data_IF_640997306890
#
_entry.id   IF_640997306890
#
_cell.length_a   1.000
_cell.length_b   1.000
_cell.length_c   1.000
_cell.angle_alpha   90.00
_cell.angle_beta   90.00
_cell.angle_gamma   90.00
#
_symmetry.space_group_name_H-M   'P 1'
#
loop_
_entity.id
_entity.type
_entity.pdbx_description
1 polymer ?
#
# COMPACT_ATOMS: atom_id res chain seq x y z
N UNK A 1 8.79 -42.00 50.26
CA UNK A 1 8.92 -40.92 50.01
C UNK A 1 10.41 -40.89 50.54
N UNK A 2 10.76 -41.43 49.89
CA UNK A 2 12.56 -40.92 49.83
C UNK A 2 12.99 -41.16 48.56
N UNK A 3 13.01 -39.95 47.57
CA UNK A 3 13.77 -39.40 46.84
C UNK A 3 13.92 -38.19 46.33
N UNK A 4 12.26 -38.05 45.87
CA UNK A 4 12.21 -36.81 44.63
C UNK A 4 12.41 -35.74 45.74
N UNK A 5 12.32 -35.69 47.28
CA UNK A 5 12.06 -34.49 47.98
C UNK A 5 13.96 -33.75 48.20
N UNK A 6 14.78 -34.74 47.89
CA UNK A 6 16.21 -33.93 48.21
C UNK A 6 16.68 -32.77 47.11
N UNK A 7 16.04 -33.32 45.59
CA UNK A 7 16.58 -32.42 44.69
C UNK A 7 15.52 -31.10 44.39
N UNK A 8 14.75 -30.88 44.84
CA UNK A 8 13.82 -29.03 45.22
C UNK A 8 14.60 -28.46 46.25
N UNK A 9 15.96 -28.77 46.90
CA UNK A 9 16.07 -27.85 48.45
C UNK A 9 17.25 -27.39 48.20
N UNK A 10 17.98 -26.71 47.34
CA UNK A 10 18.71 -25.97 47.11
C UNK A 10 18.50 -25.31 45.85
N UNK A 11 18.92 -23.82 46.14
CA UNK A 11 18.92 -22.70 44.81
C UNK A 11 17.80 -21.71 45.16
N UNK A 12 17.63 -21.22 46.73
CA UNK A 12 16.57 -20.19 46.55
C UNK A 12 17.10 -18.86 46.05
N UNK A 13 18.19 -18.71 45.17
CA UNK A 13 18.49 -17.97 44.06
C UNK A 13 17.61 -18.01 42.77
N UNK A 14 17.74 -19.30 42.38
CA UNK A 14 16.95 -19.56 40.92
C UNK A 14 15.66 -18.88 41.29
N UNK A 15 14.91 -19.71 41.93
CA UNK A 15 13.46 -18.87 42.16
C UNK A 15 13.13 -17.57 42.23
N UNK A 16 13.52 -16.65 43.05
CA UNK A 16 14.09 -15.36 42.93
C UNK A 16 14.66 -14.79 41.38
N UNK A 17 15.41 -15.04 40.76
CA UNK A 17 15.85 -14.80 39.64
C UNK A 17 14.42 -15.34 38.28
N UNK A 18 13.95 -16.27 38.88
CA UNK A 18 12.64 -16.66 37.83
C UNK A 18 11.63 -15.41 37.95
N UNK A 19 11.14 -15.46 39.39
CA UNK A 19 10.67 -14.11 39.49
C UNK A 19 10.33 -12.90 39.23
N UNK A 20 11.47 -12.32 39.08
CA UNK A 20 12.49 -11.01 39.25
C UNK A 20 12.24 -10.63 37.36
N UNK A 21 12.38 -11.60 36.90
CA UNK A 21 12.53 -11.89 35.26
C UNK A 21 10.76 -11.83 34.71
N UNK A 22 10.35 -12.65 35.21
CA UNK A 22 8.68 -12.50 35.35
C UNK A 22 7.90 -11.26 35.58
N UNK A 23 8.23 -10.94 36.38
CA UNK A 23 8.11 -9.14 37.00
C UNK A 23 8.09 -7.70 36.39
N UNK A 24 9.79 -7.91 36.03
CA UNK A 24 10.50 -7.31 34.60
C UNK A 24 9.49 -7.20 33.08
N UNK A 25 9.27 -8.20 32.73
CA UNK A 25 8.44 -9.15 31.72
C UNK A 25 6.64 -8.07 31.84
N UNK A 26 6.14 -8.71 32.84
CA UNK A 26 4.99 -7.87 33.34
C UNK A 26 4.83 -6.09 33.59
N UNK A 27 5.87 -5.58 33.96
CA UNK A 27 6.34 -4.53 34.10
C UNK A 27 6.64 -3.78 32.77
N UNK A 28 7.13 -4.55 31.96
CA UNK A 28 7.14 -3.86 30.32
C UNK A 28 5.78 -3.57 29.72
N UNK A 29 4.95 -4.99 30.25
CA UNK A 29 3.76 -4.53 29.52
C UNK A 29 2.90 -3.95 30.22
N UNK A 30 3.30 -3.47 31.03
CA UNK A 30 2.51 -2.39 31.98
C UNK A 30 2.65 -0.78 31.73
N UNK A 31 3.72 -0.10 31.12
CA UNK A 31 3.93 0.46 30.86
C UNK A 31 2.91 1.54 30.00
N UNK A 32 2.75 2.78 30.24
CA UNK A 32 1.92 3.92 29.82
C UNK A 32 2.02 3.88 28.37
N UNK A 33 1.53 3.93 27.56
CA UNK A 33 1.72 4.16 26.34
C UNK A 33 2.65 5.72 26.20
N UNK A 34 3.37 5.52 24.94
CA UNK A 34 4.38 7.10 25.07
C UNK A 34 3.61 7.80 24.12
N UNK A 35 3.90 9.06 24.53
CA UNK A 35 2.70 9.77 24.01
C UNK A 35 3.29 10.39 22.63
N UNK A 36 2.21 10.02 21.47
CA UNK A 36 2.44 9.75 20.35
C UNK A 36 2.44 11.29 19.64
N UNK A 37 2.95 11.78 18.91
CA UNK A 37 3.21 12.92 18.06
C UNK A 37 1.70 12.95 17.87
N UNK A 38 1.40 14.05 17.12
CA UNK A 38 0.15 14.25 16.26
C UNK A 38 0.28 13.81 15.05
N UNK A 39 1.87 14.04 14.52
CA UNK A 39 1.82 13.59 13.36
C UNK A 39 1.66 11.84 13.07
N UNK A 40 1.63 11.35 14.11
CA UNK A 40 1.59 9.59 14.22
C UNK A 40 0.03 9.35 14.26
N UNK A 41 -0.96 9.98 14.68
CA UNK A 41 -2.23 9.52 14.43
C UNK A 41 -2.91 9.84 12.95
N UNK A 42 -1.87 10.37 11.86
CA UNK A 42 -2.28 10.11 10.69
C UNK A 42 -1.22 9.51 9.64
N UNK A 43 -1.31 8.32 10.04
CA UNK A 43 0.02 7.35 8.98
C UNK A 43 -0.30 7.40 7.64
N UNK A 44 -1.08 7.89 6.89
CA UNK A 44 -0.76 7.94 5.53
C UNK A 44 -0.76 9.12 4.96
N UNK A 45 -0.42 10.58 5.92
CA UNK A 45 0.04 11.72 5.64
C UNK A 45 1.58 11.81 5.20
N UNK A 46 2.16 10.72 5.52
CA UNK A 46 4.11 11.02 5.54
C UNK A 46 4.12 10.19 4.40
N UNK A 47 3.56 9.44 3.89
CA UNK A 47 3.91 8.44 2.55
C UNK A 47 3.26 9.19 1.14
N UNK A 48 1.92 9.93 1.36
CA UNK A 48 1.32 10.98 1.01
C UNK A 48 1.70 11.91 0.04
N UNK A 49 2.79 13.16 1.13
CA UNK A 49 3.64 13.61 1.21
C UNK A 49 4.57 13.91 0.14
N UNK A 50 5.42 12.35 0.93
CA UNK A 50 6.70 11.73 0.01
C UNK A 50 6.28 11.57 -1.53
N UNK A 51 5.38 11.18 -2.06
CA UNK A 51 4.86 10.58 -2.97
C UNK A 51 4.52 11.74 -4.17
N UNK A 52 3.80 13.02 -3.19
CA UNK A 52 3.84 14.26 -3.88
C UNK A 52 4.89 15.09 -4.34
N UNK A 53 5.27 14.82 -3.61
CA UNK A 53 7.24 15.71 -3.69
C UNK A 53 7.97 15.07 -4.60
N UNK A 54 8.09 13.94 -4.74
CA UNK A 54 8.69 12.60 -5.22
C UNK A 54 8.18 12.74 -6.87
N UNK A 55 6.68 12.80 -7.26
CA UNK A 55 6.25 13.07 -8.00
C UNK A 55 6.37 14.74 -8.95
N UNK A 56 6.43 15.77 -7.93
CA UNK A 56 6.87 16.93 -8.17
C UNK A 56 8.24 17.05 -8.73
N UNK A 57 9.45 16.62 -8.56
CA UNK A 57 10.75 16.43 -9.16
C UNK A 57 10.56 16.40 -10.13
N UNK A 58 10.10 15.00 -10.77
CA UNK A 58 9.84 14.49 -11.70
C UNK A 58 9.63 15.55 -12.99
N UNK A 59 8.21 16.05 -12.67
CA UNK A 59 7.18 16.67 -13.09
C UNK A 59 8.34 18.28 -13.51
N UNK A 60 8.45 18.25 -12.65
CA UNK A 60 9.57 20.18 -12.88
C UNK A 60 10.24 19.89 -13.67
N UNK A 61 11.24 18.34 -13.58
CA UNK A 61 12.32 18.07 -14.36
C UNK A 61 12.03 17.81 -15.69
N UNK A 62 10.78 17.00 -15.76
CA UNK A 62 10.58 16.88 -17.69
C UNK A 62 10.20 18.33 -18.48
N UNK A 63 9.29 19.14 -17.55
CA UNK A 63 9.22 20.28 -18.16
C UNK A 63 10.01 20.86 -18.33
N UNK A 64 10.91 21.16 -17.63
CA UNK A 64 12.45 22.36 -17.84
C UNK A 64 13.03 21.59 -18.73
N UNK A 65 13.37 20.22 -18.96
CA UNK A 65 14.32 19.21 -19.85
C UNK A 65 14.03 19.58 -20.97
N UNK A 66 12.27 18.85 -20.91
CA UNK A 66 11.87 18.22 -22.31
C UNK A 66 10.82 19.27 -22.97
N UNK A 67 10.53 20.43 -22.28
CA UNK A 67 9.73 21.28 -22.98
C UNK A 67 8.56 20.88 -22.90
N UNK A 68 8.05 19.47 -22.00
CA UNK A 68 6.84 19.21 -21.94
C UNK A 68 5.58 20.15 -21.15
N UNK A 69 4.32 19.96 -21.50
CA UNK A 69 3.38 20.83 -20.65
C UNK A 69 3.44 19.98 -19.20
N UNK A 70 2.73 20.56 -18.27
CA UNK A 70 2.95 20.05 -17.03
C UNK A 70 1.73 18.82 -17.42
N UNK A 71 0.67 18.43 -17.79
CA UNK A 71 -0.07 17.34 -17.99
C UNK A 71 0.31 16.32 -18.60
N UNK A 72 0.93 16.68 -19.74
CA UNK A 72 2.04 15.43 -20.57
C UNK A 72 3.23 14.90 -19.42
N UNK A 73 4.12 15.93 -18.48
CA UNK A 73 4.99 15.70 -17.46
C UNK A 73 4.86 14.97 -16.20
N UNK A 74 3.40 15.25 -15.86
CA UNK A 74 2.36 14.41 -14.78
C UNK A 74 2.13 13.25 -15.35
N UNK A 75 1.62 13.31 -16.28
CA UNK A 75 0.94 11.65 -17.25
C UNK A 75 2.43 10.64 -17.00
N UNK A 76 3.55 11.34 -17.81
CA UNK A 76 4.32 10.38 -17.96
C UNK A 76 5.19 9.76 -16.93
N UNK A 77 5.56 11.07 -15.54
CA UNK A 77 5.72 9.80 -14.27
C UNK A 77 4.98 9.72 -13.56
N UNK A 78 3.70 9.49 -13.29
CA UNK A 78 2.56 8.78 -13.04
C UNK A 78 2.70 7.27 -13.37
N UNK A 79 2.50 7.22 -14.94
CA UNK A 79 2.53 5.88 -15.81
C UNK A 79 3.77 5.31 -15.68
N UNK A 80 4.82 6.04 -15.32
CA UNK A 80 5.79 5.48 -14.84
C UNK A 80 5.88 4.99 -13.51
N UNK A 81 5.92 5.86 -12.35
CA UNK A 81 5.89 5.25 -11.01
C UNK A 81 4.69 3.96 -10.70
N UNK A 82 3.43 4.25 -11.48
CA UNK A 82 2.65 3.13 -11.25
C UNK A 82 2.99 2.11 -12.53
N UNK A 83 4.30 1.63 -12.91
CA UNK A 83 4.70 0.24 -13.70
C UNK A 83 4.56 -0.13 -14.81
N UNK A 84 3.13 0.81 -15.19
CA UNK A 84 2.39 0.81 -16.53
C UNK A 84 3.49 0.48 -17.92
N UNK A 85 4.04 1.83 -18.09
CA UNK A 85 4.53 2.29 -18.64
C UNK A 85 4.41 1.86 -20.91
N UNK A 86 3.51 2.75 -21.12
CA UNK A 86 2.98 2.61 -22.03
C UNK A 86 3.90 2.73 -23.68
N UNK A 87 4.88 3.74 -23.03
CA UNK A 87 5.56 4.25 -23.65
C UNK A 87 5.45 4.77 -25.57
N UNK A 88 4.24 5.88 -25.02
CA UNK A 88 3.67 6.72 -25.68
C UNK A 88 4.58 7.89 -25.92
N UNK A 89 5.01 8.17 -24.41
CA UNK A 89 6.27 9.06 -24.76
C UNK A 89 7.05 8.75 -23.82
N UNK A 90 8.52 9.55 -24.74
CA UNK A 90 9.68 8.88 -23.89
C UNK A 90 10.50 9.28 -23.69
N UNK A 91 11.83 9.56 -23.12
CA UNK A 91 12.64 10.38 -22.78
C UNK A 91 14.29 10.54 -24.08
N UNK A 92 14.19 11.40 -24.66
CA UNK A 92 15.11 11.67 -26.24
C UNK A 92 16.23 11.92 -26.05
N UNK A 93 16.35 12.86 -25.03
CA UNK A 93 17.83 13.35 -24.45
C UNK A 93 18.76 12.59 -23.52
N UNK A 94 19.94 12.06 -23.30
CA UNK A 94 21.06 11.35 -22.86
C UNK A 94 20.91 12.06 -21.42
N UNK A 95 20.40 13.36 -20.76
CA UNK A 95 20.62 13.53 -19.41
C UNK A 95 18.82 13.08 -18.75
N UNK A 96 18.18 13.26 -19.61
CA UNK A 96 16.80 12.81 -19.45
C UNK A 96 16.27 10.94 -19.01
N UNK A 97 17.22 10.45 -20.09
CA UNK A 97 18.00 9.46 -19.92
C UNK A 97 18.46 8.72 -18.97
N UNK A 98 18.88 9.38 -18.15
CA UNK A 98 20.11 8.86 -16.99
C UNK A 98 19.20 9.71 -15.79
N UNK A 99 18.15 10.65 -15.88
CA UNK A 99 17.32 11.03 -14.69
C UNK A 99 16.58 10.22 -14.70
N UNK A 100 15.63 9.36 -16.01
CA UNK A 100 14.67 8.26 -16.06
C UNK A 100 15.42 6.92 -14.89
N UNK A 101 16.87 6.92 -15.49
CA UNK A 101 16.99 5.65 -14.48
C UNK A 101 17.04 5.92 -12.94
N UNK A 102 17.57 7.24 -12.23
CA UNK A 102 17.89 6.98 -11.44
C UNK A 102 15.99 7.05 -10.69
N UNK A 103 15.49 7.84 -11.23
CA UNK A 103 14.18 7.92 -10.90
C UNK A 103 13.68 6.70 -10.69
N UNK A 104 13.40 5.49 -11.54
CA UNK A 104 12.75 4.50 -11.89
C UNK A 104 13.31 3.75 -10.44
N UNK A 105 14.60 3.64 -10.04
CA UNK A 105 15.52 2.94 -8.99
C UNK A 105 14.80 3.59 -7.53
N UNK A 106 14.65 4.68 -7.34
CA UNK A 106 14.19 5.22 -6.33
C UNK A 106 12.42 5.45 -5.92
N UNK A 107 11.63 5.08 -7.26
CA UNK A 107 10.12 4.67 -7.33
C UNK A 107 10.38 3.15 -6.69
N UNK A 108 11.02 2.38 -7.25
CA UNK A 108 10.97 0.93 -6.95
C UNK A 108 10.89 0.53 -5.00
N UNK A 109 12.22 1.49 -4.95
CA UNK A 109 12.68 1.43 -3.35
C UNK A 109 11.84 1.95 -2.58
N UNK A 110 10.83 3.37 -2.59
CA UNK A 110 10.01 3.62 -1.74
C UNK A 110 9.13 2.49 -2.07
N UNK A 111 8.09 2.15 -3.13
CA UNK A 111 7.04 1.46 -3.46
C UNK A 111 7.94 -0.19 -2.19
N UNK A 112 8.88 -0.39 -2.49
CA UNK A 112 9.22 -1.71 -1.81
C UNK A 112 9.14 -1.05 -0.34
N UNK A 113 9.48 -0.01 0.81
CA UNK A 113 9.31 0.33 1.86
C UNK A 113 8.06 0.75 2.39
N UNK A 114 7.13 1.14 1.33
CA UNK A 114 5.40 1.17 1.50
C UNK A 114 5.01 -0.20 1.37
N UNK A 115 5.71 -1.08 0.99
CA UNK A 115 4.74 -2.28 1.28
C UNK A 115 5.38 -2.77 2.42
N UNK A 116 6.68 -2.77 2.67
CA UNK A 116 6.97 -3.23 4.16
C UNK A 116 6.16 -2.71 5.38
N UNK A 117 6.16 -1.16 5.43
CA UNK A 117 4.66 -0.65 6.82
C UNK A 117 3.37 -1.51 6.17
N UNK A 118 2.94 -1.44 5.27
CA UNK A 118 1.84 -2.12 5.52
C UNK A 118 2.24 -3.29 5.81
N UNK A 119 2.54 -4.15 5.51
CA UNK A 119 3.03 -5.98 6.53
C UNK A 119 3.21 -5.88 7.30
N UNK A 120 4.13 -4.40 7.70
CA UNK A 120 4.16 -4.33 9.39
C UNK A 120 3.19 -4.23 10.02
N UNK A 121 2.16 -3.68 9.66
CA UNK A 121 1.17 -2.88 10.19
C UNK A 121 0.07 -3.98 10.31
N UNK A 122 0.05 -4.89 9.31
CA UNK A 122 -0.98 -6.10 9.27
C UNK A 122 -0.79 -7.16 10.43
N UNK A 123 0.86 -7.44 10.71
CA UNK A 123 1.19 -8.16 11.48
C UNK A 123 1.05 -7.78 13.09
N UNK A 124 1.15 -6.24 13.33
CA UNK A 124 0.92 -5.90 14.42
C UNK A 124 -0.35 -5.92 15.13
N UNK A 125 -1.85 -6.02 14.26
CA UNK A 125 -2.70 -5.89 14.32
C UNK A 125 -3.72 -7.32 14.35
N UNK A 126 -2.62 -8.21 13.95
CA UNK A 126 -2.44 -9.96 14.20
C UNK A 126 -2.39 -9.73 15.61
N UNK A 127 -1.07 -9.75 16.02
CA UNK A 127 -0.90 -9.69 17.17
C UNK A 127 -1.88 -9.36 18.10
N UNK A 128 -2.21 -8.02 18.19
CA UNK A 128 -3.54 -7.49 18.99
C UNK A 128 -4.41 -8.47 19.06
N UNK A 129 -5.08 -8.64 17.96
CA UNK A 129 -6.38 -9.88 18.12
C UNK A 129 -5.70 -10.70 18.42
N UNK A 130 -4.83 -12.07 18.50
CA UNK A 130 -4.41 -12.65 19.54
C UNK A 130 -4.41 -12.52 20.86
N UNK A 131 -3.72 -11.89 21.25
CA UNK A 131 -3.65 -11.37 22.85
C UNK A 131 -4.78 -10.77 23.10
N UNK A 132 -6.11 -10.35 22.60
CA UNK A 132 -7.54 -9.60 22.96
C UNK A 132 -8.36 -11.51 22.79
N UNK A 133 -7.86 -12.40 21.89
CA UNK A 133 -8.93 -13.21 21.69
C UNK A 133 -8.27 -14.53 23.52
N UNK A 134 -6.80 -14.81 23.59
CA UNK A 134 -6.41 -15.31 24.80
C UNK A 134 -7.07 -14.37 26.02
N UNK A 135 -7.14 -13.34 26.11
CA UNK A 135 -7.33 -12.18 27.33
C UNK A 135 -8.83 -12.92 27.43
N UNK A 136 -9.26 -12.65 26.15
CA UNK A 136 -11.56 -13.44 26.62
C UNK A 136 -11.35 -14.50 27.07
N UNK A 137 -10.62 -15.68 26.39
CA UNK A 137 -10.35 -16.69 26.94
C UNK A 137 -10.23 -17.05 28.67
N UNK A 138 -9.64 -16.39 29.36
CA UNK A 138 -9.59 -15.88 30.85
C UNK A 138 -10.42 -15.33 31.46
N UNK A 139 -11.46 -13.92 30.45
CA UNK A 139 -12.05 -13.65 31.15
C UNK A 139 -13.69 -14.47 31.08
N UNK A 140 -13.55 -15.26 30.34
CA UNK A 140 -15.03 -16.39 29.87
C UNK A 140 -16.40 -15.66 29.07
N UNK A 141 -15.92 -14.26 28.48
CA UNK A 141 -16.92 -13.91 27.44
C UNK A 141 -16.75 -14.41 25.68
N UNK A 142 -17.71 -15.76 25.58
CA UNK A 142 -17.64 -16.13 24.29
C UNK A 142 -18.29 -15.18 23.36
N UNK A 143 -17.51 -14.18 22.42
CA UNK A 143 -18.53 -13.41 21.62
C UNK A 143 -18.39 -13.76 20.26
N UNK A 144 -18.93 -14.39 19.35
CA UNK A 144 -19.13 -15.32 18.63
C UNK A 144 -18.76 -13.77 16.95
N UNK A 145 -17.53 -13.81 16.75
CA UNK A 145 -17.07 -12.78 15.73
C UNK A 145 -17.96 -13.57 14.28
N UNK A 146 -18.45 -12.40 14.15
CA UNK A 146 -19.29 -11.86 12.92
C UNK A 146 -18.31 -11.80 11.46
N UNK A 147 -18.43 -13.58 10.93
CA UNK A 147 -17.99 -13.49 9.32
C UNK A 147 -18.57 -12.75 8.90
N UNK A 148 -19.94 -12.08 8.86
CA UNK A 148 -20.79 -11.00 8.27
C UNK A 148 -19.77 -9.64 7.88
N UNK A 149 -18.86 -9.24 8.92
CA UNK A 149 -18.11 -8.11 8.79
C UNK A 149 -17.04 -7.87 7.26
N UNK A 150 -16.09 -9.31 7.42
CA UNK A 150 -15.28 -9.52 6.69
C UNK A 150 -15.68 -9.33 4.93
N UNK A 151 -17.28 -10.34 4.79
CA UNK A 151 -17.79 -10.02 3.49
C UNK A 151 -18.26 -9.19 3.07
N UNK A 152 -18.70 -8.25 4.37
CA UNK A 152 -18.93 -6.58 3.49
C UNK A 152 -17.74 -5.60 3.20
N UNK A 153 -16.48 -5.78 3.64
CA UNK A 153 -15.29 -5.05 3.45
C UNK A 153 -14.85 -5.48 2.19
N UNK A 154 -14.83 -6.96 2.05
CA UNK A 154 -14.41 -7.26 0.96
C UNK A 154 -15.33 -6.82 -0.92
N UNK A 155 -16.52 -7.04 0.04
CA UNK A 155 -17.50 -6.58 -1.26
C UNK A 155 -17.29 -5.15 -1.92
N UNK A 156 -17.28 -3.78 -0.76
CA UNK A 156 -16.86 -2.83 -0.52
C UNK A 156 -15.79 -2.78 -1.91
N UNK A 157 -14.46 -3.22 -1.48
CA UNK A 157 -13.78 -3.37 -2.33
C UNK A 157 -13.06 -3.51 -3.44
N UNK A 158 -14.61 -5.21 -3.80
CA UNK A 158 -14.56 -5.03 -5.29
C UNK A 158 -15.58 -3.97 -5.57
N UNK A 159 -16.82 -3.60 -5.19
CA UNK A 159 -17.24 -2.36 -5.83
C UNK A 159 -17.03 -1.27 -6.58
N UNK A 160 -15.73 -1.13 -5.15
CA UNK A 160 -15.12 0.30 -5.43
C UNK A 160 -14.15 0.00 -6.99
N UNK A 161 -13.42 -1.08 -6.77
CA UNK A 161 -12.53 -1.43 -8.41
C UNK A 161 -13.46 -1.71 -9.09
N UNK A 162 -14.41 -2.33 -9.04
CA UNK A 162 -15.52 -2.14 -10.26
C UNK A 162 -16.09 -0.89 -10.91
N UNK A 163 -16.44 0.36 -9.66
CA UNK A 163 -17.09 1.72 -10.24
C UNK A 163 -15.32 2.47 -10.96
N UNK A 164 -14.53 2.07 -10.36
CA UNK A 164 -13.15 2.59 -11.09
C UNK A 164 -12.64 1.81 -12.42
N UNK A 165 -12.78 0.70 -12.67
CA UNK A 165 -12.81 0.03 -13.68
C UNK A 165 -13.94 0.94 -14.58
N UNK A 166 -15.08 0.82 -14.00
CA UNK A 166 -16.46 1.58 -15.46
C UNK A 166 -16.29 3.04 -15.32
N UNK A 167 -15.56 3.78 -14.69
CA UNK A 167 -15.04 4.58 -15.23
C UNK A 167 -13.93 5.04 -16.30
N UNK A 168 -13.26 3.95 -16.03
CA UNK A 168 -11.95 4.20 -16.98
C UNK A 168 -12.42 3.66 -18.35
N UNK A 169 -13.15 2.58 -18.49
CA UNK A 169 -13.98 2.38 -19.77
C UNK A 169 -14.78 3.26 -20.58
N UNK A 170 -15.63 3.42 -19.76
CA UNK A 170 -16.69 4.72 -20.25
C UNK A 170 -15.45 5.79 -20.65
N UNK A 171 -14.44 6.16 -19.80
CA UNK A 171 -13.58 7.28 -20.54
C UNK A 171 -12.76 7.21 -22.32
N UNK A 172 -12.62 5.60 -21.85
CA UNK A 172 -12.06 5.56 -23.48
C UNK A 172 -12.89 5.71 -24.28
N UNK A 173 -13.85 4.45 -24.21
CA UNK A 173 -15.34 4.91 -25.12
C UNK A 173 -15.87 6.17 -25.65
N UNK A 174 -15.96 6.87 -24.32
CA UNK A 174 -16.39 8.30 -25.12
C UNK A 174 -15.55 9.36 -25.66
N UNK A 175 -14.24 9.49 -24.42
CA UNK A 175 -13.23 10.45 -24.54
C UNK A 175 -12.41 10.25 -25.80
N UNK A 176 -12.30 8.97 -26.05
CA UNK A 176 -11.34 8.54 -26.66
C UNK A 176 -11.67 7.83 -27.82
N UNK A 177 -12.95 7.76 -28.07
CA UNK A 177 -13.61 7.44 -28.95
C UNK A 177 -13.25 5.72 -29.35
N UNK A 178 -12.58 4.57 -28.55
CA UNK A 178 -12.49 3.32 -28.88
C UNK A 178 -13.65 2.35 -28.46
N UNK A 179 -13.44 1.51 -29.32
CA UNK A 179 -14.39 0.47 -29.17
C UNK A 179 -14.51 -0.42 -27.88
N UNK A 180 -15.40 -0.94 -27.58
CA UNK A 180 -16.05 -1.24 -25.98
C UNK A 180 -14.95 -2.15 -26.30
N UNK A 181 -14.47 -3.32 -26.35
CA UNK A 181 -13.23 -4.18 -26.87
C UNK A 181 -12.24 -3.71 -26.45
N UNK A 182 -12.12 -2.69 -27.37
CA UNK A 182 -10.34 -1.61 -26.90
C UNK A 182 -10.48 -0.99 -25.62
N UNK A 183 -11.64 -0.42 -25.21
CA UNK A 183 -11.36 0.13 -24.04
C UNK A 183 -11.46 -0.80 -23.27
N UNK A 184 -12.09 -1.97 -22.83
CA UNK A 184 -12.12 -3.15 -21.82
C UNK A 184 -10.37 -3.05 -21.69
N UNK A 185 -10.22 -3.38 -23.18
CA UNK A 185 -8.40 -4.04 -22.81
C UNK A 185 -7.25 -3.37 -22.34
N UNK A 186 -7.75 -1.83 -22.91
CA UNK A 186 -7.21 -0.86 -22.36
C UNK A 186 -7.20 -0.34 -20.29
N UNK A 187 -8.35 -0.80 -20.12
CA UNK A 187 -8.34 -0.27 -18.93
C UNK A 187 -8.01 -1.27 -18.33
N UNK A 188 -7.98 -2.80 -18.52
CA UNK A 188 -7.68 -3.70 -18.01
C UNK A 188 -5.91 -4.06 -17.99
N UNK A 189 -5.02 -3.67 -19.50
CA UNK A 189 -3.81 -3.39 -19.04
C UNK A 189 -3.59 -2.49 -18.23
N UNK A 190 -3.92 -1.36 -18.16
CA UNK A 190 -3.76 -0.59 -17.50
C UNK A 190 -3.59 -0.46 -15.77
N UNK A 191 -4.84 -1.55 -15.20
CA UNK A 191 -4.78 -1.46 -13.83
C UNK A 191 -4.08 -2.47 -13.81
N UNK A 192 -4.25 -3.56 -14.57
CA UNK A 192 -3.10 -4.16 -14.42
C UNK A 192 -1.43 -4.29 -14.30
N UNK A 193 -1.23 -3.06 -14.69
CA UNK A 193 0.24 -2.81 -14.64
C UNK A 193 1.07 -3.31 -16.30
N UNK A 194 0.46 -3.71 -17.01
CA UNK A 194 1.18 -4.41 -18.42
C UNK A 194 1.44 -3.40 -19.67
N UNK A 195 0.38 -2.57 -19.73
CA UNK A 195 0.80 -1.34 -20.39
C UNK A 195 1.22 -1.38 -21.80
N UNK A 196 0.66 -2.53 -22.73
CA UNK A 196 1.67 -2.66 -23.53
C UNK A 196 1.76 -1.63 -25.39
N UNK A 197 1.09 -0.68 -24.86
CA UNK A 197 0.99 0.44 -25.62
C UNK A 197 0.89 0.24 -26.83
N UNK A 198 -0.18 -0.69 -27.55
CA UNK A 198 0.03 -1.26 -28.44
C UNK A 198 -1.29 0.40 -29.26
N UNK A 199 -2.48 0.32 -28.44
CA UNK A 199 -3.55 1.26 -28.83
C UNK A 199 -2.98 3.12 -28.21
N UNK A 200 -3.36 3.51 -29.56
CA UNK A 200 -2.78 4.95 -29.73
C UNK A 200 -3.74 5.91 -28.62
N UNK A 201 -3.72 6.22 -27.73
CA UNK A 201 -3.95 7.21 -27.02
C UNK A 201 -4.12 8.63 -27.39
N UNK A 202 -5.28 9.52 -27.73
CA UNK A 202 -4.91 10.96 -28.06
C UNK A 202 -4.19 11.64 -27.40
N UNK A 203 -3.19 12.34 -27.84
CA UNK A 203 -2.53 12.95 -26.62
C UNK A 203 -2.82 14.01 -26.27
N UNK A 204 -3.93 14.52 -25.38
CA UNK A 204 -4.57 15.38 -24.87
C UNK A 204 -4.74 15.69 -23.32
N UNK A 205 -4.55 17.52 -23.44
CA UNK A 205 -4.31 17.43 -21.66
C UNK A 205 -5.86 16.58 -20.79
N UNK A 206 -6.46 16.94 -21.42
CA UNK A 206 -7.78 16.14 -20.32
C UNK A 206 -7.47 15.04 -20.37
N UNK A 207 -7.05 13.65 -21.72
CA UNK A 207 -6.53 12.36 -21.04
C UNK A 207 -5.34 12.26 -20.43
N UNK A 208 -4.20 12.76 -20.33
CA UNK A 208 -2.93 13.07 -19.33
C UNK A 208 -3.75 13.24 -18.37
N UNK A 209 -4.32 14.09 -17.88
CA UNK A 209 -4.76 14.37 -16.28
C UNK A 209 -5.63 13.31 -16.15
N UNK A 210 -6.38 13.07 -17.22
CA UNK A 210 -7.58 12.28 -16.04
C UNK A 210 -6.99 11.01 -16.30
N UNK A 211 -5.90 9.90 -17.03
CA UNK A 211 -5.74 8.93 -16.94
C UNK A 211 -4.07 9.14 -15.43
N UNK A 212 -3.69 10.01 -15.63
CA UNK A 212 -2.80 10.39 -14.52
C UNK A 212 -3.34 10.04 -12.92
N UNK A 213 -4.47 10.79 -12.93
CA UNK A 213 -5.49 10.25 -11.62
C UNK A 213 -6.29 9.31 -11.16
N UNK A 214 -6.82 8.63 -12.89
CA UNK A 214 -7.56 7.50 -12.54
C UNK A 214 -6.80 6.39 -12.11
N UNK A 215 -5.39 6.00 -12.74
CA UNK A 215 -4.64 5.14 -12.39
C UNK A 215 -4.25 5.28 -11.17
N UNK A 216 -3.64 6.05 -10.56
CA UNK A 216 -3.27 6.23 -8.97
C UNK A 216 -4.68 5.14 -8.31
N UNK A 217 -5.88 5.58 -8.46
CA UNK A 217 -7.16 4.79 -8.08
C UNK A 217 -7.17 3.23 -8.46
N UNK A 218 -7.00 2.86 -9.63
CA UNK A 218 -7.31 1.78 -10.29
C UNK A 218 -6.59 1.24 -9.36
N UNK A 219 -4.80 1.92 -9.20
CA UNK A 219 -3.69 0.62 -8.28
C UNK A 219 -4.26 0.43 -7.02
N UNK A 220 -4.78 1.31 -6.73
CA UNK A 220 -4.93 1.32 -5.02
C UNK A 220 -6.26 0.52 -4.97
N UNK A 221 -7.67 0.38 -5.71
CA UNK A 221 -8.16 -0.66 -5.88
C UNK A 221 -8.07 -2.38 -6.14
N UNK A 222 -7.17 -2.43 -7.15
CA UNK A 222 -6.58 -3.94 -7.17
C UNK A 222 -5.96 -3.95 -6.09
N UNK A 223 -5.16 -2.99 -5.15
CA UNK A 223 -4.41 -3.72 -4.39
C UNK A 223 -5.08 -4.22 -3.03
N UNK A 224 -6.47 -3.26 -2.76
CA UNK A 224 -7.61 -4.04 -1.86
C UNK A 224 -8.25 -5.00 -2.42
N UNK A 225 -8.54 -5.34 -2.99
CA UNK A 225 -8.93 -6.54 -3.71
C UNK A 225 -7.88 -7.80 -3.70
N UNK A 226 -6.92 -7.77 -3.66
CA UNK A 226 -6.03 -8.56 -3.47
C UNK A 226 -5.39 -8.84 -1.79
N UNK A 227 -6.29 -7.92 -0.97
CA UNK A 227 -6.20 -8.24 0.36
C UNK A 227 -7.48 -9.08 0.57
N UNK A 228 -7.75 -10.73 0.26
CA UNK A 228 -8.79 -10.84 0.73
C UNK A 228 -8.75 -11.19 2.50
N UNK A 229 -9.48 -10.71 3.21
CA UNK A 229 -9.33 -11.32 4.48
C UNK A 229 -9.65 -12.60 4.67
N UNK A 230 -8.42 -12.97 5.52
CA UNK A 230 -8.42 -14.64 6.39
C UNK A 230 -7.69 -13.58 7.62
N UNK A 231 -7.95 -12.56 7.88
CA UNK A 231 -7.33 -12.40 8.99
C UNK A 231 -8.40 -11.74 10.36
#
# INVERSE_FOLDING_TARGET
>A
MSESSKLLGGQPEISKAYGANFVRSLAKVSMPPEKRSPADYIPWLKPLAFSVLFISVGVAFFMARMGWSFSKALYFCIVTITTVGYGDFYPMDSAAKLFIVVYVICAISAIATYLSGVVEGVIEKQAERLTNVISRQFDGEQGEESEAGVFSEAFQSLAFFALVFVIGVGFFVFDQKQSLVDALYLTTISSSTVGYGDLTIEPTARAELFISVWLVFSTIGLAKVGIPLRL
#
